data_IF_670529690733
#
_entry.id   IF_670529690733
#
_cell.length_a   1.000
_cell.length_b   1.000
_cell.length_c   1.000
_cell.angle_alpha   90.00
_cell.angle_beta   90.00
_cell.angle_gamma   90.00
#
_symmetry.space_group_name_H-M   'P 1'
#
loop_
_entity.id
_entity.type
_entity.pdbx_description
1 polymer ?
#
# COMPACT_ATOMS: atom_id res chain seq x y z
N UNK A 1 -3.53 21.64 9.80
CA UNK A 1 -3.10 22.64 8.72
C UNK A 1 -4.10 22.89 8.02
N UNK A 2 -4.33 24.22 8.89
CA UNK A 2 -5.04 25.47 8.36
C UNK A 2 -4.64 25.69 6.73
N UNK A 3 -5.81 25.51 5.90
CA UNK A 3 -5.30 26.54 4.04
C UNK A 3 -5.67 27.48 4.58
N UNK A 4 -4.56 28.53 4.08
CA UNK A 4 -4.70 29.80 4.11
C UNK A 4 -5.41 30.36 2.70
N UNK A 5 -5.96 31.39 3.23
CA UNK A 5 -7.43 32.06 2.20
C UNK A 5 -6.05 32.96 0.58
N UNK A 6 -6.27 31.68 -0.17
CA UNK A 6 -5.96 31.82 -1.57
C UNK A 6 -5.44 30.88 -2.30
N UNK A 7 -5.52 29.45 -2.01
CA UNK A 7 -4.72 28.54 -2.47
C UNK A 7 -6.24 27.48 -2.80
N UNK A 8 -5.68 27.34 -4.37
CA UNK A 8 -5.91 26.45 -5.77
C UNK A 8 -6.52 25.10 -5.43
N UNK A 9 -7.59 24.99 -4.86
CA UNK A 9 -7.80 23.63 -4.77
C UNK A 9 -7.73 22.56 -5.69
N UNK A 10 -6.80 22.41 -6.63
CA UNK A 10 -6.28 21.89 -7.31
C UNK A 10 -4.92 21.94 -6.89
N UNK A 11 -4.39 23.00 -6.23
CA UNK A 11 -3.12 22.86 -5.47
C UNK A 11 -2.67 21.90 -4.25
N UNK A 12 -3.76 22.22 -3.46
CA UNK A 12 -3.63 21.68 -2.70
C UNK A 12 -4.54 20.35 -2.86
N UNK A 13 -4.74 19.03 -3.89
CA UNK A 13 -4.94 18.21 -3.59
C UNK A 13 -3.77 17.89 -4.33
N UNK A 14 -2.62 18.04 -5.22
CA UNK A 14 -1.72 17.70 -5.77
C UNK A 14 -0.54 17.74 -4.65
N UNK A 15 -0.73 18.75 -3.58
CA UNK A 15 -0.02 18.26 -2.48
C UNK A 15 -0.26 17.34 -1.84
N UNK A 16 -1.68 17.35 -1.22
CA UNK A 16 -2.17 15.48 -0.69
C UNK A 16 -1.24 14.75 -1.33
N UNK A 17 -1.75 14.66 -2.52
CA UNK A 17 -1.50 13.50 -2.92
C UNK A 17 -0.16 13.13 -2.91
N UNK A 18 1.01 13.99 -3.41
CA UNK A 18 2.34 14.34 -2.90
C UNK A 18 3.04 13.21 -1.83
N UNK A 19 1.95 14.40 -0.99
CA UNK A 19 2.28 13.63 0.92
C UNK A 19 2.18 12.49 0.89
N UNK A 20 0.71 11.98 0.16
CA UNK A 20 0.25 10.16 0.49
C UNK A 20 1.03 9.61 -0.20
N UNK A 21 1.68 9.89 -1.06
CA UNK A 21 2.75 9.22 -1.88
C UNK A 21 3.82 9.02 -1.94
N UNK A 22 4.66 10.59 -1.03
CA UNK A 22 5.73 9.99 -0.38
C UNK A 22 5.77 9.04 0.67
N UNK A 23 4.94 9.15 1.53
CA UNK A 23 4.76 8.48 3.08
C UNK A 23 4.30 7.27 2.46
N UNK A 24 3.64 6.59 1.54
CA UNK A 24 3.40 5.13 1.12
C UNK A 24 4.69 4.81 0.55
N UNK A 25 5.77 5.64 0.02
CA UNK A 25 7.15 4.97 -0.51
C UNK A 25 7.90 4.83 0.74
N UNK A 26 8.21 5.63 1.68
CA UNK A 26 8.49 5.37 3.16
C UNK A 26 8.52 4.17 3.55
N UNK A 27 7.30 4.25 3.93
CA UNK A 27 6.57 2.78 5.05
C UNK A 27 6.99 1.56 3.89
N UNK A 28 6.71 1.44 2.63
CA UNK A 28 7.72 0.61 2.03
C UNK A 28 8.95 0.21 1.61
N UNK A 29 9.85 1.34 2.00
CA UNK A 29 11.26 1.06 1.85
C UNK A 29 11.21 0.69 3.32
N UNK A 30 11.11 1.04 4.35
CA UNK A 30 11.21 0.47 5.52
C UNK A 30 10.74 -0.78 5.90
N UNK A 31 9.80 -1.30 5.23
CA UNK A 31 9.29 -2.60 5.30
C UNK A 31 10.40 -3.55 4.63
N UNK A 32 10.61 -3.41 3.54
CA UNK A 32 11.08 -4.10 2.35
C UNK A 32 13.21 -4.24 3.05
N UNK A 33 12.78 -3.33 3.80
CA UNK A 33 14.82 -3.12 4.57
C UNK A 33 14.77 -4.40 5.36
N UNK A 34 13.42 -4.74 5.73
CA UNK A 34 13.00 -6.04 7.18
C UNK A 34 13.88 -7.55 6.69
N UNK A 35 14.54 -8.46 7.32
CA UNK A 35 14.94 -9.84 7.38
C UNK A 35 13.58 -10.64 6.76
N UNK A 36 12.20 -10.44 6.70
CA UNK A 36 11.33 -11.53 6.06
C UNK A 36 11.47 -10.89 5.07
N UNK A 37 11.24 -9.89 4.11
CA UNK A 37 11.58 -9.60 2.63
C UNK A 37 13.01 -9.25 1.85
N UNK A 38 13.71 -9.96 2.79
CA UNK A 38 15.14 -10.42 2.25
C UNK A 38 14.51 -12.12 1.78
N UNK A 39 13.34 -12.97 2.16
CA UNK A 39 13.76 -14.15 1.61
C UNK A 39 12.45 -14.25 1.20
N UNK A 40 11.51 -13.38 1.03
CA UNK A 40 10.23 -13.57 0.80
C UNK A 40 9.94 -12.25 -0.48
N UNK A 41 9.70 -12.54 -1.65
CA UNK A 41 9.31 -11.29 -2.52
C UNK A 41 7.81 -10.93 -2.21
N UNK A 42 7.88 -9.40 -2.60
CA UNK A 42 6.58 -8.48 -1.92
C UNK A 42 5.36 -8.99 -2.71
N UNK A 43 5.36 -9.56 -3.64
CA UNK A 43 4.08 -9.86 -4.10
C UNK A 43 3.62 -11.01 -3.38
N UNK A 44 4.71 -12.13 -3.15
CA UNK A 44 4.44 -13.21 -2.38
C UNK A 44 3.62 -12.79 -1.08
N UNK A 45 4.39 -12.02 -0.32
CA UNK A 45 3.82 -11.39 0.98
C UNK A 45 2.67 -11.08 1.29
N UNK A 46 2.02 -10.21 -0.20
CA UNK A 46 0.70 -9.42 0.04
C UNK A 46 -0.25 -10.80 -0.63
N UNK A 47 0.33 -11.90 -1.11
CA UNK A 47 -0.86 -13.18 -1.13
C UNK A 47 -1.10 -13.49 0.02
N UNK A 48 0.03 -13.73 0.78
CA UNK A 48 0.49 -14.75 2.38
C UNK A 48 -0.68 -13.64 2.81
N UNK A 49 0.03 -12.67 2.97
CA UNK A 49 -1.17 -11.68 4.21
C UNK A 49 -2.73 -11.43 3.63
N UNK A 50 -2.85 -11.25 2.24
CA UNK A 50 -4.13 -11.56 1.87
C UNK A 50 -5.06 -13.08 2.41
N UNK A 51 -4.53 -14.07 1.96
CA UNK A 51 -4.56 -15.02 2.64
C UNK A 51 -4.72 -15.16 4.08
N UNK A 52 -4.17 -14.72 5.06
CA UNK A 52 -4.14 -14.57 6.31
C UNK A 52 -4.94 -13.70 7.43
N UNK A 53 -5.26 -12.78 6.33
CA UNK A 53 -6.67 -12.06 6.34
C UNK A 53 -7.95 -12.71 6.28
N UNK A 54 -7.97 -14.04 5.26
CA UNK A 54 -9.37 -14.27 4.97
C UNK A 54 -9.81 -15.36 5.95
N UNK A 55 -10.86 -15.25 6.86
CA UNK A 55 -11.37 -16.19 7.84
C UNK A 55 -11.60 -17.54 7.34
N UNK A 56 -11.50 -18.12 6.15
CA UNK A 56 -11.55 -19.29 5.25
C UNK A 56 -9.92 -20.10 5.69
N UNK A 57 -9.06 -18.99 5.78
CA UNK A 57 -7.79 -19.35 5.57
C UNK A 57 -7.66 -19.93 4.18
N UNK A 58 -8.45 -19.71 3.00
CA UNK A 58 -8.08 -19.94 1.35
C UNK A 58 -9.11 -18.71 0.47
N UNK A 59 -8.53 -18.57 -0.60
CA UNK A 59 -9.12 -18.15 -1.52
C UNK A 59 -9.28 -18.70 -3.59
N UNK A 60 -9.89 -18.41 -3.64
CA UNK A 60 -9.79 -18.95 -5.46
C UNK A 60 -8.74 -18.43 -6.19
N UNK A 61 -8.40 -18.56 -7.34
CA UNK A 61 -7.46 -17.86 -7.99
C UNK A 61 -8.00 -16.47 -8.32
N UNK A 62 -9.07 -16.88 -9.12
CA UNK A 62 -9.78 -15.13 -9.67
C UNK A 62 -10.14 -14.76 -8.37
N UNK A 63 -10.83 -14.81 -7.32
CA UNK A 63 -10.89 -13.86 -6.46
C UNK A 63 -9.74 -13.91 -5.13
N UNK A 64 -8.81 -13.69 -5.38
CA UNK A 64 -7.51 -13.14 -4.82
C UNK A 64 -6.82 -12.41 -5.75
N UNK A 65 -7.11 -12.18 -6.67
CA UNK A 65 -6.61 -11.22 -8.02
C UNK A 65 -7.52 -10.28 -7.49
N UNK A 66 -8.76 -10.13 -7.00
CA UNK A 66 -9.63 -8.64 -6.25
C UNK A 66 -9.09 -8.12 -5.25
N UNK A 67 -8.47 -8.97 -4.56
CA UNK A 67 -7.77 -8.61 -3.24
C UNK A 67 -6.44 -8.55 -3.39
N UNK A 68 -5.83 -8.77 -3.43
CA UNK A 68 -4.09 -8.40 -3.75
C UNK A 68 -3.78 -6.93 -4.48
N UNK A 69 -3.26 -6.06 -3.56
CA UNK A 69 -3.02 -4.90 -4.14
C UNK A 69 -1.41 -4.52 -4.92
N UNK A 70 -0.59 -5.14 -4.92
CA UNK A 70 0.20 -5.95 -5.41
C UNK A 70 0.59 -6.95 -6.37
N UNK A 71 0.24 -6.50 -7.86
CA UNK A 71 0.38 -7.05 -9.51
C UNK A 71 1.05 -7.01 -9.64
#
# INVERSE_FOLDING_TARGET
MTAQPGESPVRLAAETWESLFRAQVAVMRRLQSGPAFKALAVNEYDVLFTLSRCPSGWLRLNELNDNVLLS
#
